data_IF_056599916956
#
_entry.id   IF_056599916956
#
_cell.length_a   1.000
_cell.length_b   1.000
_cell.length_c   1.000
_cell.angle_alpha   90.00
_cell.angle_beta   90.00
_cell.angle_gamma   90.00
#
_symmetry.space_group_name_H-M   'P 1'
#
loop_
_entity.id
_entity.type
_entity.pdbx_description
1 polymer ?
#
# COMPACT_ATOMS: atom_id res chain seq x y z
N UNK A 1 21.05 16.88 -5.98
CA UNK A 1 20.23 16.36 -7.06
C UNK A 1 19.15 16.69 -5.92
N UNK A 2 18.13 17.01 -7.28
CA UNK A 2 16.74 17.62 -7.22
C UNK A 2 15.94 15.81 -6.23
N UNK A 3 15.70 15.91 -5.54
CA UNK A 3 14.88 14.52 -4.74
C UNK A 3 13.32 15.19 -5.65
N UNK A 4 13.16 14.24 -7.01
CA UNK A 4 11.84 14.35 -7.54
C UNK A 4 10.86 13.38 -6.41
N UNK A 5 9.88 13.59 -6.20
CA UNK A 5 8.57 12.87 -5.30
C UNK A 5 8.33 12.79 -6.55
N UNK A 6 8.25 11.34 -6.80
CA UNK A 6 7.65 10.46 -7.96
C UNK A 6 6.19 10.41 -7.26
N UNK A 7 5.61 11.31 -8.35
CA UNK A 7 4.18 10.83 -8.36
C UNK A 7 3.52 10.11 -9.42
N UNK A 8 4.02 8.41 -8.99
CA UNK A 8 4.19 7.46 -10.09
C UNK A 8 3.04 7.00 -9.97
N UNK A 9 1.94 6.55 -11.13
CA UNK A 9 0.63 5.88 -11.50
C UNK A 9 0.85 4.48 -11.73
N UNK A 10 -0.67 4.04 -11.11
CA UNK A 10 0.09 2.88 -10.37
C UNK A 10 -1.04 1.95 -11.09
N UNK A 11 -1.07 0.92 -11.96
CA UNK A 11 -2.12 0.21 -12.01
C UNK A 11 -1.84 -1.53 -11.03
N UNK A 12 -2.82 -2.22 -10.44
CA UNK A 12 -2.47 -3.11 -9.40
C UNK A 12 -3.38 -4.07 -10.11
N UNK A 13 -2.55 -5.53 -10.07
CA UNK A 13 -3.18 -6.74 -10.69
C UNK A 13 -3.04 -7.80 -9.26
N UNK A 14 -3.79 -8.38 -9.18
CA UNK A 14 -4.19 -9.56 -7.65
C UNK A 14 -4.79 -10.53 -8.35
N UNK A 15 -3.63 -11.52 -8.32
CA UNK A 15 -3.92 -13.03 -8.98
C UNK A 15 -4.30 -13.90 -7.28
N UNK A 16 -5.35 -13.20 -7.02
CA UNK A 16 -6.32 -13.93 -5.35
C UNK A 16 -5.78 -15.17 -5.26
N UNK A 17 -6.28 -16.38 -6.05
CA UNK A 17 -6.04 -17.51 -5.73
C UNK A 17 -4.49 -18.46 -5.32
N UNK A 18 -3.39 -17.88 -6.47
CA UNK A 18 -2.15 -17.59 -5.86
C UNK A 18 -1.69 -17.37 -4.25
N UNK A 19 -2.32 -15.69 -3.98
CA UNK A 19 -2.40 -15.35 -2.64
C UNK A 19 -2.89 -15.99 -1.71
N UNK A 20 -4.12 -16.25 -2.24
CA UNK A 20 -4.72 -17.04 -1.07
C UNK A 20 -4.27 -18.51 -0.46
N UNK A 21 -3.82 -19.27 -1.58
CA UNK A 21 -3.37 -20.65 -1.40
C UNK A 21 -1.93 -20.32 -0.91
N UNK A 22 -1.11 -19.20 -0.94
CA UNK A 22 0.32 -19.09 -0.45
C UNK A 22 0.15 -18.93 1.40
N UNK A 23 -0.96 -17.80 1.41
CA UNK A 23 -1.49 -17.22 2.65
C UNK A 23 -1.36 -18.42 3.44
N UNK A 24 -2.84 -19.70 3.20
CA UNK A 24 -2.77 -20.56 4.00
C UNK A 24 -2.28 -21.47 4.07
N UNK A 25 -1.08 -21.92 3.24
CA UNK A 25 -0.02 -22.65 3.66
C UNK A 25 0.84 -22.03 4.38
N UNK A 26 1.18 -20.96 4.90
CA UNK A 26 1.94 -19.70 5.75
C UNK A 26 1.32 -19.99 7.11
N UNK A 27 0.38 -20.09 6.75
CA UNK A 27 -0.41 -20.26 8.54
C UNK A 27 -0.52 -18.83 8.94
N UNK A 28 -0.74 -17.57 7.81
CA UNK A 28 -1.19 -16.47 8.57
C UNK A 28 -2.61 -16.48 8.78
N UNK A 29 -3.31 -15.42 9.12
CA UNK A 29 -4.69 -15.03 9.33
C UNK A 29 -5.07 -14.16 7.73
N UNK A 30 -6.24 -14.61 7.26
CA UNK A 30 -6.85 -14.27 6.44
C UNK A 30 -5.95 -13.02 5.72
N UNK A 31 -5.83 -13.03 4.43
CA UNK A 31 -5.09 -12.03 3.78
C UNK A 31 -6.24 -10.87 3.86
N UNK A 32 -5.00 -10.01 3.58
CA UNK A 32 -5.40 -8.46 3.79
C UNK A 32 -5.47 -7.57 2.98
N UNK A 33 -5.92 -7.50 1.61
CA UNK A 33 -5.50 -6.63 0.91
C UNK A 33 -5.24 -5.41 1.10
N UNK A 34 -6.02 -4.50 1.73
CA UNK A 34 -5.56 -3.05 2.73
C UNK A 34 -3.97 -2.73 2.86
N UNK A 35 -3.45 -4.12 3.46
CA UNK A 35 -1.93 -3.74 4.15
C UNK A 35 -0.98 -3.88 2.81
N UNK A 36 -1.57 -4.58 1.96
CA UNK A 36 -0.84 -4.03 0.61
C UNK A 36 -1.19 -2.69 -0.47
N UNK A 37 -2.09 -2.47 -0.56
CA UNK A 37 -2.80 -0.97 -1.11
C UNK A 37 -2.24 0.42 0.07
N UNK A 38 -1.83 0.28 1.26
CA UNK A 38 -1.11 0.91 2.55
C UNK A 38 -0.16 1.24 1.57
N UNK A 39 1.00 0.41 1.66
CA UNK A 39 2.20 0.50 1.52
C UNK A 39 2.01 0.59 0.08
N UNK A 40 1.84 0.52 -0.71
CA UNK A 40 1.77 1.07 -2.58
C UNK A 40 1.33 2.19 -2.40
N UNK A 41 0.00 2.64 -1.90
CA UNK A 41 0.06 4.06 -1.33
C UNK A 41 1.20 5.06 -1.35
N UNK A 42 1.97 4.58 -0.25
CA UNK A 42 3.30 5.36 -0.02
C UNK A 42 4.27 5.83 -1.71
N UNK A 43 4.44 4.70 -2.07
CA UNK A 43 5.04 4.97 -3.91
C UNK A 43 4.44 5.54 -4.68
N UNK A 44 2.68 5.74 -5.30
CA UNK A 44 2.45 6.07 -6.05
C UNK A 44 0.70 6.23 -5.82
N UNK A 45 0.09 6.90 -7.14
CA UNK A 45 -1.66 6.77 -7.41
C UNK A 45 -1.94 5.86 -8.06
N UNK A 46 -2.78 5.32 -6.92
CA UNK A 46 -3.07 3.84 -7.58
C UNK A 46 -4.64 4.23 -8.20
N UNK A 47 -5.14 3.65 -9.90
CA UNK A 47 -5.12 4.44 -10.72
C UNK A 47 -6.52 3.09 -11.60
N UNK A 48 -5.76 1.82 -11.37
CA UNK A 48 -6.43 0.71 -11.89
C UNK A 48 -6.19 -0.51 -10.59
N UNK A 49 -6.94 -1.50 -10.49
CA UNK A 49 -7.10 -2.37 -9.06
C UNK A 49 -7.86 -3.37 -9.94
N UNK A 50 -7.98 -4.56 -10.21
CA UNK A 50 -8.13 -5.85 -10.59
C UNK A 50 -7.69 -7.01 -9.99
N UNK A 51 -8.64 -7.88 -9.59
CA UNK A 51 -8.37 -9.12 -8.82
C UNK A 51 -9.23 -10.06 -9.96
N UNK A 52 -8.52 -11.23 -9.99
CA UNK A 52 -8.64 -12.39 -10.78
C UNK A 52 -8.91 -13.52 -10.16
N UNK A 53 -9.87 -14.13 -10.20
CA UNK A 53 -10.42 -15.71 -9.84
C UNK A 53 -11.81 -16.29 -9.97
N UNK A 54 -11.62 -17.65 -9.38
CA UNK A 54 -13.23 -17.94 -9.36
C UNK A 54 -13.74 -17.85 -7.96
N UNK A 55 -14.89 -17.25 -7.95
CA UNK A 55 -15.20 -16.13 -6.86
C UNK A 55 -16.18 -16.92 -6.29
N UNK A 56 -16.65 -17.45 -6.63
CA UNK A 56 -17.72 -18.61 -6.29
C UNK A 56 -17.12 -19.38 -5.42
N UNK A 57 -15.68 -19.95 -5.50
CA UNK A 57 -14.97 -20.22 -4.32
C UNK A 57 -14.20 -19.05 -3.57
N UNK A 58 -13.79 -18.37 -4.16
CA UNK A 58 -13.28 -17.84 -2.63
C UNK A 58 -14.64 -16.24 -2.49
N UNK A 59 -15.76 -16.56 -2.01
CA UNK A 59 -16.60 -15.73 -1.45
C UNK A 59 -15.59 -14.81 -0.46
N UNK A 60 -15.28 -15.06 0.55
CA UNK A 60 -15.07 -14.61 1.59
C UNK A 60 -13.96 -13.47 1.61
N UNK A 61 -13.69 -13.26 0.34
CA UNK A 61 -12.58 -12.26 -0.10
C UNK A 61 -13.59 -11.31 -1.29
N UNK A 62 -14.40 -11.43 -1.66
CA UNK A 62 -15.63 -10.28 -2.61
C UNK A 62 -15.86 -9.51 -1.95
N UNK A 63 -16.74 -8.76 -0.62
CA UNK A 63 -16.58 -8.13 0.66
C UNK A 63 -15.30 -6.98 0.57
N UNK A 64 -14.32 -7.65 1.28
CA UNK A 64 -13.48 -6.83 1.50
C UNK A 64 -12.25 -6.16 0.04
N UNK A 65 -12.40 -6.88 -0.97
CA UNK A 65 -11.57 -6.34 -2.42
C UNK A 65 -13.09 -5.39 -2.88
N UNK A 66 -14.08 -5.59 -2.63
CA UNK A 66 -15.11 -4.66 -3.29
C UNK A 66 -15.05 -3.53 -2.41
N UNK A 67 -15.29 -3.67 -0.90
CA UNK A 67 -14.63 -2.41 -0.47
C UNK A 67 -13.46 -1.64 -0.91
N UNK A 68 -12.74 -2.37 -0.80
CA UNK A 68 -11.25 -1.55 -1.16
C UNK A 68 -11.37 -1.62 -3.04
N UNK A 69 -12.26 -1.26 -3.74
CA UNK A 69 -12.82 -0.81 -5.07
C UNK A 69 -11.83 -1.58 -5.81
N UNK A 70 -11.52 -2.86 -6.02
CA UNK A 70 -11.15 -3.44 -6.87
C UNK A 70 -12.44 -3.80 -8.31
N UNK A 71 -11.99 -3.79 -9.47
CA UNK A 71 -12.96 -4.68 -10.12
C UNK A 71 -12.29 -6.06 -9.89
N UNK A 72 -13.46 -6.72 -9.71
CA UNK A 72 -13.69 -7.92 -9.53
C UNK A 72 -13.78 -9.29 -10.71
N UNK A 73 -12.55 -9.61 -11.48
CA UNK A 73 -12.89 -10.30 -12.71
C UNK A 73 -13.13 -11.49 -12.26
N UNK A 74 -14.13 -12.45 -12.70
CA UNK A 74 -14.40 -14.03 -12.55
C UNK A 74 -13.59 -14.97 -13.62
N UNK A 75 -13.42 -15.71 -12.96
CA UNK A 75 -12.70 -16.89 -14.20
C UNK A 75 -13.42 -18.07 -13.42
N UNK A 76 -14.48 -18.52 -13.98
CA UNK A 76 -15.09 -19.98 -13.07
C UNK A 76 -14.26 -21.02 -13.74
N UNK A 77 -13.78 -21.99 -12.80
CA UNK A 77 -13.23 -23.16 -13.28
C UNK A 77 -14.05 -23.95 -13.79
N UNK A 78 -14.62 -24.55 -15.43
CA UNK A 78 -15.82 -24.93 -15.67
C UNK A 78 -14.82 -26.03 -16.04
N UNK A 79 -13.98 -26.80 -15.91
CA UNK A 79 -13.07 -27.98 -16.25
C UNK A 79 -11.30 -28.14 -15.49
N UNK A 80 -11.09 -29.11 -14.63
CA UNK A 80 -9.48 -29.23 -14.11
C UNK A 80 -8.61 -28.45 -14.94
N UNK A 81 -8.62 -27.94 -15.62
CA UNK A 81 -7.73 -27.21 -16.67
C UNK A 81 -7.85 -25.16 -16.56
N UNK A 82 -8.78 -24.90 -15.51
CA UNK A 82 -8.89 -23.76 -15.45
C UNK A 82 -8.01 -22.71 -14.83
N UNK A 83 -6.96 -23.27 -14.18
CA UNK A 83 -5.73 -22.27 -13.62
C UNK A 83 -5.06 -21.63 -14.28
N UNK A 84 -4.66 -22.17 -15.80
CA UNK A 84 -3.59 -21.00 -16.38
C UNK A 84 -4.81 -20.16 -16.91
N UNK A 85 -6.41 -19.88 -16.86
CA UNK A 85 -6.97 -19.32 -17.23
C UNK A 85 -7.24 -17.56 -16.57
N UNK A 86 -6.79 -17.35 -15.24
CA UNK A 86 -6.69 -16.19 -14.44
C UNK A 86 -5.57 -15.76 -14.73
N UNK A 87 -4.24 -16.42 -15.23
CA UNK A 87 -2.69 -16.00 -15.20
C UNK A 87 -2.84 -15.47 -16.67
N UNK A 88 -3.41 -16.01 -17.71
CA UNK A 88 -3.49 -15.82 -19.02
C UNK A 88 -4.21 -14.30 -19.51
N UNK A 89 -5.37 -14.20 -18.51
CA UNK A 89 -6.65 -13.31 -18.55
C UNK A 89 -5.76 -12.15 -18.19
N UNK A 90 -4.99 -12.21 -16.70
CA UNK A 90 -4.37 -11.01 -15.89
C UNK A 90 -3.27 -10.60 -16.63
N UNK A 91 -2.44 -11.02 -17.47
CA UNK A 91 -1.22 -10.80 -18.46
C UNK A 91 -1.83 -9.86 -19.86
N UNK A 92 -3.28 -10.70 -20.63
CA UNK A 92 -3.53 -9.89 -21.47
C UNK A 92 -3.88 -8.32 -20.95
N UNK A 93 -5.05 -8.37 -20.19
CA UNK A 93 -5.27 -7.40 -19.53
C UNK A 93 -4.04 -5.85 -19.03
N UNK A 94 -2.96 -5.92 -18.12
CA UNK A 94 -1.76 -6.05 -18.15
C UNK A 94 -1.12 -5.47 -19.32
N UNK A 95 -1.03 -6.20 -20.43
CA UNK A 95 -0.35 -5.37 -21.24
C UNK A 95 -1.07 -4.90 -22.35
N UNK A 96 -2.61 -4.35 -22.31
CA UNK A 96 -3.55 -3.98 -22.97
C UNK A 96 -3.48 -2.67 -22.26
N UNK A 97 -3.56 -2.95 -20.81
CA UNK A 97 -3.28 -0.99 -20.07
C UNK A 97 -1.85 -0.75 -20.54
N UNK A 98 -0.98 -1.54 -20.41
CA UNK A 98 0.60 -0.51 -20.54
C UNK A 98 0.57 -0.22 -22.15
N UNK A 99 -0.27 -0.49 -23.21
CA UNK A 99 0.05 0.25 -24.32
C UNK A 99 -1.32 0.86 -24.29
N UNK A 100 -2.29 0.82 -23.63
CA UNK A 100 -3.28 1.85 -23.89
C UNK A 100 -3.69 3.16 -23.25
N UNK A 101 -2.92 2.84 -22.08
CA UNK A 101 -2.83 4.07 -20.70
C UNK A 101 -1.33 4.18 -20.34
N UNK A 102 -0.67 5.35 -21.61
CA UNK A 102 0.67 5.38 -20.99
C UNK A 102 1.18 6.36 -20.15
N UNK A 103 0.13 7.24 -19.47
CA UNK A 103 0.23 7.69 -18.16
C UNK A 103 0.64 6.35 -16.85
N UNK A 104 -0.13 5.31 -16.73
CA UNK A 104 0.48 4.17 -15.93
C UNK A 104 1.57 3.77 -16.09
N UNK A 105 2.61 4.10 -15.24
CA UNK A 105 4.14 3.95 -15.27
C UNK A 105 4.53 3.03 -14.59
N UNK A 106 3.55 2.63 -13.50
CA UNK A 106 4.16 1.53 -12.92
C UNK A 106 3.02 0.17 -12.78
N UNK A 107 3.96 -0.85 -12.37
CA UNK A 107 2.42 -1.93 -12.27
C UNK A 107 3.05 -2.85 -10.94
N UNK A 108 2.03 -3.34 -10.22
CA UNK A 108 2.08 -3.81 -8.80
C UNK A 108 1.61 -5.42 -9.44
N UNK A 109 1.71 -6.35 -9.46
CA UNK A 109 1.79 -7.25 -9.65
C UNK A 109 2.12 -8.60 -8.70
N UNK A 110 0.29 -8.92 -7.62
CA UNK A 110 -0.16 -9.55 -6.65
C UNK A 110 0.47 -10.60 -7.08
N UNK A 111 1.29 -11.49 -7.03
CA UNK A 111 1.09 -13.16 -6.86
C UNK A 111 2.85 -13.71 -6.60
N UNK A 112 2.41 -14.98 -6.32
CA UNK A 112 4.05 -15.77 -5.89
C UNK A 112 4.85 -16.98 -7.23
N UNK A 113 3.69 -16.21 -8.29
CA UNK A 113 3.70 -17.46 -9.58
C UNK A 113 5.44 -17.07 -10.69
N UNK A 114 6.02 -18.22 -10.83
CA UNK A 114 6.92 -17.08 -12.23
C UNK A 114 6.42 -17.28 -13.59
N UNK A 115 5.23 -18.14 -13.39
CA UNK A 115 4.64 -17.69 -15.14
C UNK A 115 3.99 -16.18 -15.36
N UNK A 116 4.50 -15.56 -14.70
CA UNK A 116 3.96 -14.00 -14.74
C UNK A 116 5.39 -13.46 -14.88
N UNK A 117 6.85 -13.88 -15.01
CA UNK A 117 7.95 -13.49 -15.37
C UNK A 117 7.93 -13.20 -17.07
N UNK A 118 7.46 -13.69 -17.95
CA UNK A 118 7.14 -12.84 -19.39
C UNK A 118 6.38 -11.42 -19.51
N UNK A 119 5.52 -11.55 -18.50
CA UNK A 119 4.86 -10.25 -18.81
C UNK A 119 5.73 -8.96 -17.51
N UNK A 120 6.62 -9.45 -16.49
CA UNK A 120 7.22 -8.28 -15.81
C UNK A 120 8.23 -8.15 -16.83
N UNK A 121 9.09 -8.78 -17.58
CA UNK A 121 9.80 -8.73 -18.86
C UNK A 121 9.49 -7.82 -19.75
N UNK A 122 7.77 -7.48 -20.66
CA UNK A 122 7.63 -7.56 -21.36
C UNK A 122 7.13 -5.92 -20.60
N UNK A 123 6.74 -5.75 -19.64
CA UNK A 123 6.42 -4.54 -18.77
C UNK A 123 7.59 -3.48 -18.84
N UNK A 124 8.58 -4.39 -18.72
CA UNK A 124 9.95 -3.48 -18.27
C UNK A 124 10.39 -2.79 -19.62
N UNK A 125 10.78 -4.23 -20.64
CA UNK A 125 10.73 -3.54 -22.23
C UNK A 125 9.98 -2.32 -22.59
N UNK A 126 8.83 -1.94 -21.95
CA UNK A 126 8.01 -0.79 -22.27
C UNK A 126 7.90 0.48 -21.25
N UNK A 127 9.43 0.26 -20.92
CA UNK A 127 9.97 1.17 -19.65
C UNK A 127 8.81 1.15 -18.49
N UNK A 128 7.99 0.37 -17.97
CA UNK A 128 7.18 0.25 -16.99
C UNK A 128 8.17 -0.25 -15.12
N UNK A 129 8.11 0.19 -14.61
CA UNK A 129 8.73 -0.05 -13.24
C UNK A 129 7.75 -1.70 -12.75
N UNK A 130 8.24 -2.61 -12.14
CA UNK A 130 7.29 -3.43 -12.22
C UNK A 130 7.62 -4.07 -10.32
N UNK A 131 6.51 -3.54 -9.79
CA UNK A 131 6.40 -4.08 -8.08
C UNK A 131 5.79 -5.69 -7.75
N UNK A 132 6.37 -6.34 -7.39
CA UNK A 132 6.00 -7.61 -7.13
C UNK A 132 5.64 -7.86 -5.87
N UNK A 133 4.38 -8.44 -5.09
CA UNK A 133 3.92 -8.26 -4.06
C UNK A 133 3.84 -10.09 -3.95
N UNK A 134 4.02 -10.39 -2.68
CA UNK A 134 3.88 -12.23 -2.62
C UNK A 134 4.16 -12.60 -1.35
N UNK A 135 3.73 -14.33 -0.98
CA UNK A 135 4.05 -14.55 0.34
C UNK A 135 5.69 -14.97 0.23
N UNK A 136 6.49 -15.13 1.39
CA UNK A 136 7.82 -15.35 1.24
C UNK A 136 8.24 -16.56 0.89
N UNK A 137 7.10 -17.70 1.27
CA UNK A 137 7.23 -18.91 1.07
C UNK A 137 6.68 -19.67 -0.28
N UNK A 138 5.69 -19.02 -0.43
CA UNK A 138 5.29 -19.36 -1.76
C UNK A 138 5.45 -18.74 -3.16
N UNK A 139 6.44 -17.33 -3.08
CA UNK A 139 7.24 -16.61 -4.10
C UNK A 139 8.23 -18.00 -4.56
N UNK A 140 8.35 -17.77 -6.09
CA UNK A 140 9.58 -18.25 -6.85
C UNK A 140 10.36 -17.01 -6.86
N UNK A 141 11.83 -17.69 -6.75
CA UNK A 141 12.60 -16.42 -7.12
C UNK A 141 13.00 -16.25 -8.14
N UNK A 142 12.46 -16.78 -9.06
CA UNK A 142 12.98 -16.14 -10.64
C UNK A 142 11.77 -14.72 -10.75
N UNK A 143 10.39 -14.82 -10.14
CA UNK A 143 9.63 -13.53 -9.81
C UNK A 143 9.92 -12.92 -9.53
N UNK A 144 10.76 -13.03 -8.32
CA UNK A 144 11.26 -12.09 -7.53
C UNK A 144 12.28 -10.91 -7.90
N UNK A 145 13.42 -12.07 -8.84
CA UNK A 145 14.14 -11.45 -9.80
C UNK A 145 13.95 -10.61 -11.06
N UNK A 146 12.55 -11.02 -11.47
CA UNK A 146 12.81 -10.00 -12.60
C UNK A 146 12.02 -8.73 -12.46
N UNK A 147 10.96 -8.81 -11.28
CA UNK A 147 10.60 -7.38 -10.64
C UNK A 147 11.70 -6.43 -10.19
N UNK A 148 11.52 -5.26 -10.51
CA UNK A 148 12.31 -3.87 -10.27
C UNK A 148 12.13 -3.59 -8.60
N UNK A 149 11.09 -3.94 -8.15
CA UNK A 149 10.99 -4.24 -6.60
C UNK A 149 10.32 -5.51 -6.36
N UNK A 150 10.42 -5.48 -4.89
CA UNK A 150 9.43 -6.61 -4.41
C UNK A 150 9.16 -6.66 -2.91
N UNK A 151 8.03 -6.46 -2.48
CA UNK A 151 7.32 -6.15 -1.26
C UNK A 151 6.87 -7.90 -0.93
N UNK A 152 7.21 -8.49 0.15
CA UNK A 152 6.78 -9.51 1.08
C UNK A 152 5.39 -9.11 2.05
N UNK A 153 4.36 -9.58 1.51
CA UNK A 153 3.21 -9.76 2.39
C UNK A 153 3.84 -10.12 3.77
N UNK A 154 4.54 -10.99 4.10
CA UNK A 154 4.70 -11.23 5.59
C UNK A 154 5.22 -10.02 6.38
N UNK A 155 6.03 -9.39 5.77
CA UNK A 155 6.53 -8.03 6.73
C UNK A 155 5.28 -7.07 6.76
N UNK A 156 4.54 -6.94 5.71
CA UNK A 156 3.77 -6.20 6.02
C UNK A 156 2.54 -6.67 7.43
N UNK A 157 2.66 -7.85 7.75
CA UNK A 157 1.95 -8.20 8.75
C UNK A 157 2.69 -8.27 9.86
N UNK A 158 4.07 -8.13 10.06
CA UNK A 158 4.58 -8.69 10.83
C UNK A 158 5.12 -7.12 11.62
N UNK A 159 5.11 -6.12 10.94
CA UNK A 159 5.01 -4.50 11.30
C UNK A 159 4.17 -4.18 12.38
N UNK A 160 3.13 -4.63 12.72
CA UNK A 160 2.40 -4.56 14.11
C UNK A 160 2.95 -5.08 15.08
N UNK A 161 3.74 -4.60 15.84
CA UNK A 161 4.01 -5.10 17.26
C UNK A 161 2.71 -5.53 17.95
N UNK A 162 3.07 -6.67 18.14
CA UNK A 162 1.87 -7.55 19.28
C UNK A 162 2.33 -6.58 20.62
N UNK A 163 1.69 -5.58 20.92
CA UNK A 163 1.42 -5.12 21.99
C UNK A 163 1.16 -6.04 23.34
N UNK A 164 1.74 -6.79 23.72
CA UNK A 164 1.71 -7.37 24.62
C UNK A 164 1.60 -6.40 25.63
N UNK A 165 0.06 -6.20 26.25
CA UNK A 165 -0.12 -5.80 27.07
C UNK A 165 0.12 -6.78 28.66
N UNK A 166 0.99 -6.56 29.19
CA UNK A 166 0.84 -7.43 30.72
C UNK A 166 -0.58 -7.37 31.08
N UNK A 167 -0.81 -8.46 31.59
CA UNK A 167 -2.02 -8.78 31.88
C UNK A 167 -2.16 -8.44 33.20
N UNK A 168 -2.74 -7.63 34.11
CA UNK A 168 -2.79 -6.91 35.28
C UNK A 168 -4.72 -6.94 35.86
N UNK A 169 -5.03 -7.97 36.09
CA UNK A 169 -6.33 -8.00 36.59
C UNK A 169 -6.89 -6.43 37.43
N UNK A 170 -7.40 -5.68 36.71
CA UNK A 170 -8.10 -4.74 37.83
C UNK A 170 -9.56 -4.40 37.00
N UNK A 171 -10.61 -4.70 37.63
CA UNK A 171 -12.47 -4.67 37.38
C UNK A 171 -12.26 -3.04 37.39
N UNK A 172 -12.81 -2.26 36.27
CA UNK A 172 -13.65 -0.91 36.09
C UNK A 172 -13.70 -0.58 34.74
N UNK A 173 -15.38 0.26 34.62
CA UNK A 173 -16.11 -0.01 33.79
C UNK A 173 -16.12 -0.30 32.16
N UNK A 174 -17.07 -0.98 31.04
CA UNK A 174 -16.79 -0.96 29.65
C UNK A 174 -17.07 0.73 29.43
N UNK A 175 -16.21 0.97 28.73
CA UNK A 175 -15.85 2.06 27.64
C UNK A 175 -16.40 1.50 26.32
N UNK A 176 -17.43 2.00 26.66
CA UNK A 176 -18.43 1.86 24.83
C UNK A 176 -17.22 2.45 23.80
N UNK A 177 -16.91 1.03 22.94
CA UNK A 177 -16.65 1.32 21.43
C UNK A 177 -17.15 2.69 20.85
N UNK A 178 -17.42 3.48 20.69
CA UNK A 178 -17.89 4.95 19.91
C UNK A 178 -16.82 5.44 20.05
N UNK A 179 -16.01 5.42 18.76
CA UNK A 179 -14.75 6.64 18.55
C UNK A 179 -15.82 7.62 17.60
N UNK A 180 -15.87 8.89 18.58
CA UNK A 180 -16.31 9.79 18.11
C UNK A 180 -15.74 10.20 17.14
N UNK A 181 -15.74 10.01 15.61
CA UNK A 181 -14.58 10.96 14.96
C UNK A 181 -14.76 12.53 14.42
N UNK A 182 -14.96 12.97 15.72
CA UNK A 182 -14.69 14.69 15.60
C UNK A 182 -13.18 14.69 15.31
N UNK A 183 -13.14 14.98 13.93
CA UNK A 183 -11.70 15.92 13.79
C UNK A 183 -11.11 16.67 14.81
N UNK A 184 -9.85 16.18 15.15
CA UNK A 184 -9.38 16.26 16.33
C UNK A 184 -7.50 16.82 16.26
N UNK A 185 -7.26 17.81 16.55
CA UNK A 185 -5.97 18.37 16.25
C UNK A 185 -4.67 16.67 16.44
N UNK A 186 -5.13 15.91 17.72
CA UNK A 186 -4.40 15.18 18.04
C UNK A 186 -4.81 14.29 16.94
N UNK A 187 -5.48 13.75 16.79
CA UNK A 187 -5.85 12.52 15.39
C UNK A 187 -5.06 13.36 14.13
N UNK A 188 -5.18 14.65 13.67
CA UNK A 188 -4.05 14.74 12.62
C UNK A 188 -2.48 14.71 13.16
N UNK A 189 -2.63 15.33 14.47
CA UNK A 189 -1.17 15.21 14.57
C UNK A 189 -0.30 13.54 14.78
N UNK A 190 -1.68 12.59 14.85
CA UNK A 190 -0.91 10.78 15.16
C UNK A 190 -1.51 10.59 13.44
N UNK A 191 -2.04 10.85 12.49
CA UNK A 191 -2.03 10.18 11.36
C UNK A 191 -0.94 10.98 10.65
N UNK A 192 -0.48 12.44 11.07
CA UNK A 192 1.17 12.84 10.48
C UNK A 192 2.48 11.86 11.15
N UNK A 193 2.37 11.66 12.28
CA UNK A 193 3.55 10.81 12.91
C UNK A 193 3.20 9.01 12.15
N UNK A 194 2.09 8.66 12.04
CA UNK A 194 2.08 7.22 11.20
C UNK A 194 2.83 7.27 10.10
N UNK A 195 2.19 8.59 9.08
CA UNK A 195 2.86 8.65 7.87
C UNK A 195 4.09 8.89 7.51
N UNK A 196 4.75 9.56 8.53
CA UNK A 196 6.36 10.09 8.71
C UNK A 196 6.88 8.45 8.51
N UNK A 197 6.41 7.77 10.03
CA UNK A 197 7.27 6.69 10.37
C UNK A 197 7.53 5.17 8.90
N UNK A 198 6.56 5.50 8.66
CA UNK A 198 5.98 4.87 7.26
C UNK A 198 6.91 5.14 5.87
N UNK A 199 6.65 6.43 5.34
CA UNK A 199 7.81 6.96 4.61
C UNK A 199 9.14 6.67 5.02
N UNK A 200 10.05 6.95 6.33
CA UNK A 200 10.97 6.69 6.41
C UNK A 200 11.38 4.95 6.16
N UNK A 201 10.34 3.93 6.76
CA UNK A 201 10.54 2.69 6.70
C UNK A 201 10.57 2.44 4.97
N UNK A 202 9.89 3.04 3.91
CA UNK A 202 10.06 2.95 2.82
C UNK A 202 11.08 3.32 2.20
N UNK A 203 11.52 4.61 2.50
CA UNK A 203 12.82 5.37 1.72
C UNK A 203 13.47 5.50 2.39
N UNK A 204 14.29 5.05 3.73
CA UNK A 204 15.52 4.62 4.33
C UNK A 204 15.40 6.50 5.75
N UNK A 205 16.02 6.12 6.88
CA UNK A 205 15.55 6.66 7.86
C UNK A 205 16.35 8.15 7.88
N UNK A 206 17.80 8.23 6.39
CA UNK A 206 18.26 9.42 6.45
C UNK A 206 17.62 10.48 5.64
N UNK A 207 16.44 9.54 4.79
CA UNK A 207 15.87 10.33 3.36
C UNK A 207 15.59 11.79 3.69
N UNK A 208 15.44 12.93 3.06
CA UNK A 208 15.26 14.04 3.36
C UNK A 208 13.33 13.96 3.07
N UNK A 209 12.80 13.89 3.99
CA UNK A 209 11.10 13.88 3.99
C UNK A 209 10.51 15.25 3.58
N UNK A 210 9.95 15.87 2.04
CA UNK A 210 9.21 16.76 1.65
C UNK A 210 8.12 16.80 2.74
N UNK A 211 7.71 18.09 3.19
CA UNK A 211 6.09 18.74 3.49
C UNK A 211 5.27 18.42 2.25
N UNK A 212 5.24 18.13 0.92
CA UNK A 212 4.67 18.16 0.10
C UNK A 212 4.24 16.44 0.06
N UNK A 213 5.58 16.09 -0.11
CA UNK A 213 5.17 14.35 -0.33
C UNK A 213 4.32 13.41 1.08
N UNK A 214 4.73 14.21 2.26
CA UNK A 214 4.55 14.09 3.38
C UNK A 214 2.52 14.31 3.25
N UNK A 215 2.21 15.42 2.97
CA UNK A 215 0.77 15.97 2.66
C UNK A 215 0.05 14.98 1.97
N UNK A 216 0.84 15.06 0.33
CA UNK A 216 0.60 14.06 -0.41
C UNK A 216 0.62 12.43 -0.26
N UNK A 217 1.06 11.72 0.40
CA UNK A 217 1.14 10.66 1.36
C UNK A 217 -0.46 10.03 2.09
N UNK A 218 0.13 11.06 2.93
CA UNK A 218 -1.21 11.45 3.99
C UNK A 218 -2.68 11.51 3.36
N UNK A 219 -2.73 12.30 2.30
CA UNK A 219 -4.39 12.37 1.32
C UNK A 219 -4.39 11.01 0.08
N UNK A 220 -3.86 10.45 0.50
CA UNK A 220 -3.78 9.14 -0.41
C UNK A 220 -3.91 7.75 0.26
N UNK A 221 -3.11 7.74 1.91
CA UNK A 221 -4.04 7.05 2.81
C UNK A 221 -4.95 7.45 3.05
N UNK A 222 -5.13 8.67 3.09
CA UNK A 222 -6.90 9.20 4.39
C UNK A 222 -7.41 10.19 3.08
N UNK A 223 -8.01 9.52 2.20
CA UNK A 223 -8.96 10.54 1.47
C UNK A 223 -9.61 11.65 2.18
N UNK A 224 -10.19 11.07 3.25
CA UNK A 224 -11.29 12.14 4.14
C UNK A 224 -10.29 13.53 4.55
N UNK A 225 -8.78 13.29 4.50
CA UNK A 225 -7.86 14.24 5.66
C UNK A 225 -8.10 15.44 4.90
N UNK A 226 -8.45 16.06 6.12
CA UNK A 226 -8.49 17.97 5.40
C UNK A 226 -7.62 19.05 6.50
N UNK A 227 -6.84 19.84 6.38
CA UNK A 227 -5.84 20.17 7.60
C UNK A 227 -7.19 21.34 8.75
N UNK A 228 -8.06 21.94 7.17
CA UNK A 228 -8.85 22.73 7.86
C UNK A 228 -9.96 21.94 8.96
N UNK A 229 -10.25 20.74 8.94
CA UNK A 229 -11.23 20.05 9.01
C UNK A 229 -10.58 19.85 10.81
N UNK A 230 -9.08 19.98 10.85
CA UNK A 230 -8.90 19.79 12.13
C UNK A 230 -8.00 20.65 13.05
N UNK A 231 -8.39 22.31 12.51
CA UNK A 231 -8.10 23.23 13.00
C UNK A 231 -7.34 24.37 12.50
N UNK A 232 -6.11 23.94 11.37
CA UNK A 232 -4.99 24.15 10.65
C UNK A 232 -5.79 24.75 9.76
N UNK A 233 -5.64 26.04 8.74
CA UNK A 233 -5.36 26.83 7.70
C UNK A 233 -4.68 26.24 6.57
N UNK A 234 -3.68 25.69 7.03
CA UNK A 234 -2.60 25.19 6.00
C UNK A 234 -1.93 24.15 6.79
N UNK A 235 -1.47 23.25 5.70
CA UNK A 235 -0.83 22.26 5.94
C UNK A 235 0.85 22.28 7.05
N UNK A 236 1.19 23.87 6.48
CA UNK A 236 2.35 24.05 6.92
C UNK A 236 2.20 24.44 8.71
N UNK A 237 1.05 24.68 8.76
CA UNK A 237 0.75 25.05 10.12
C UNK A 237 0.34 23.88 11.62
N UNK A 238 0.08 22.98 10.67
CA UNK A 238 0.33 21.76 11.39
C UNK A 238 1.38 20.81 11.41
N UNK A 239 2.24 21.42 10.48
CA UNK A 239 3.61 20.67 10.97
C UNK A 239 4.64 21.50 11.83
N UNK A 240 4.15 22.64 11.75
CA UNK A 240 4.66 23.88 12.82
C UNK A 240 3.91 23.06 14.22
N UNK A 241 3.03 22.83 14.39
CA UNK A 241 2.77 22.06 15.72
C UNK A 241 2.87 21.22 16.23
N UNK A 242 3.35 20.26 15.22
CA UNK A 242 3.84 18.63 14.90
C UNK A 242 5.54 18.87 16.14
N UNK A 243 6.02 19.96 14.97
CA UNK A 243 7.68 20.64 15.79
C UNK A 243 7.42 21.00 17.26
N UNK A 244 6.35 21.70 17.55
CA UNK A 244 6.38 22.26 18.53
C UNK A 244 5.62 21.54 19.35
N UNK A 245 5.43 20.53 19.29
CA UNK A 245 5.21 19.40 20.15
C UNK A 245 6.00 17.86 20.34
N UNK A 246 7.05 17.94 19.55
CA UNK A 246 8.35 17.39 19.79
C UNK A 246 8.25 16.10 19.08
N UNK A 247 7.41 16.10 18.01
CA UNK A 247 7.10 14.96 17.65
C UNK A 247 7.88 14.75 15.93
N UNK A 248 8.13 16.13 15.52
CA UNK A 248 9.39 16.02 14.41
C UNK A 248 10.31 16.91 14.62
N UNK A 249 11.21 17.22 13.32
CA UNK A 249 11.68 18.87 13.44
C UNK A 249 11.93 19.03 12.32
N UNK A 250 11.81 20.76 11.80
CA UNK A 250 11.53 20.90 10.62
C UNK A 250 12.68 21.55 10.42
N UNK A 251 12.95 21.72 9.20
CA UNK A 251 13.95 22.36 8.19
C UNK A 251 13.38 23.13 7.13
N UNK A 252 13.68 24.71 6.99
CA UNK A 252 13.21 25.04 5.88
C UNK A 252 14.56 25.45 4.40
N UNK A 253 12.90 24.50 3.30
CA UNK A 253 13.31 24.60 2.47
C UNK A 253 13.87 25.50 1.53
N UNK A 254 14.81 26.19 1.67
CA UNK A 254 15.14 27.63 0.26
C UNK A 254 14.83 27.90 -0.92
N UNK A 255 13.88 26.35 -1.15
CA UNK A 255 14.07 26.81 -2.87
C UNK A 255 12.53 26.61 -2.79
N UNK A 256 11.74 26.33 -2.59
CA UNK A 256 9.89 25.76 -2.41
C UNK A 256 9.57 26.23 -1.44
N UNK A 257 9.83 27.20 -0.23
CA UNK A 257 8.66 27.58 0.97
C UNK A 257 8.29 26.86 1.46
N UNK A 258 8.86 25.48 1.20
CA UNK A 258 8.06 24.26 1.79
C UNK A 258 9.18 23.71 3.33
N UNK A 259 8.61 22.58 3.69
CA UNK A 259 9.93 22.14 4.85
C UNK A 259 10.34 20.71 4.55
N UNK A 260 11.25 20.68 4.57
CA UNK A 260 12.01 19.01 5.31
C UNK A 260 11.65 18.87 6.62
N UNK A 261 10.85 17.64 6.58
CA UNK A 261 10.56 16.86 7.49
C UNK A 261 11.97 15.71 8.14
N UNK A 262 12.29 16.15 9.42
CA UNK A 262 13.30 14.79 9.92
C UNK A 262 12.13 14.20 11.30
N UNK A 263 12.58 13.19 11.40
CA UNK A 263 12.16 12.40 12.64
C UNK A 263 13.32 13.01 14.08
N UNK A 264 12.20 12.85 14.91
CA UNK A 264 13.03 13.54 16.07
C UNK A 264 13.67 11.89 16.77
N UNK A 265 14.96 12.30 17.03
CA UNK A 265 15.59 10.93 17.88
C UNK A 265 14.80 10.25 18.95
#
# INVERSE_FOLDING_TARGET
MSVQDSDATMAVFLDLENIALGAHDADFPAFDIRKVLERLLLKGQIVVKKAYCDFERYKTFKRGLHEAAFELIEIPHVRQSGKNSADIRMVVDALDLCYTKSHVDTFAIISGDSDFSPLVSKLRENDKTVIGVGVKRSTSDLFISNCDEFIYYDDLVRVEPAKKRPSVAATAPAAKTGKDHRPSIDGALDLLRKTLEALRAERGEDYPIRGSLMKQAMKRQNPGFNERAHGFRAFNELLLEAQKRGLLKLERDKQVGSYIVHATE
#
